data_IF_834984039438
#
_entry.id   IF_834984039438
#
_cell.length_a   1.000
_cell.length_b   1.000
_cell.length_c   1.000
_cell.angle_alpha   90.00
_cell.angle_beta   90.00
_cell.angle_gamma   90.00
#
_symmetry.space_group_name_H-M   'P 1'
#
loop_
_entity.id
_entity.type
_entity.pdbx_description
1 polymer ?
#
# COMPACT_ATOMS: atom_id res chain seq x y z
N UNK A 1 26.38 2.51 9.06
CA UNK A 1 24.53 2.73 8.77
C UNK A 1 24.18 2.63 9.90
N UNK A 2 22.95 2.93 10.11
CA UNK A 2 21.67 2.44 11.05
C UNK A 2 21.06 1.51 10.25
N UNK A 3 21.15 0.08 10.08
CA UNK A 3 20.65 -1.31 9.32
C UNK A 3 19.25 -0.56 9.78
N UNK A 4 18.95 -0.93 11.10
CA UNK A 4 17.55 -0.72 11.36
C UNK A 4 16.62 0.51 10.96
N UNK A 5 16.85 1.22 11.03
CA UNK A 5 16.50 2.60 10.29
C UNK A 5 15.85 2.54 9.05
N UNK A 6 16.85 1.98 8.02
CA UNK A 6 16.80 1.27 6.64
C UNK A 6 15.94 0.43 6.55
N UNK A 7 15.46 -0.93 7.39
CA UNK A 7 14.86 -1.56 6.76
C UNK A 7 13.13 -1.15 7.61
N UNK A 8 13.14 -0.27 8.54
CA UNK A 8 12.09 0.49 8.77
C UNK A 8 11.47 1.20 7.80
N UNK A 9 12.43 2.18 6.51
CA UNK A 9 12.36 2.96 5.99
C UNK A 9 11.82 2.35 4.96
N UNK A 10 12.17 1.27 4.38
CA UNK A 10 11.71 0.17 3.51
C UNK A 10 10.82 -0.24 3.38
N UNK A 11 10.40 -0.65 4.26
CA UNK A 11 8.89 -1.44 5.02
C UNK A 11 7.71 -0.80 4.72
N UNK A 12 8.19 0.69 5.48
CA UNK A 12 6.87 2.32 5.47
C UNK A 12 7.07 2.04 3.68
N UNK A 13 8.17 2.20 3.07
CA UNK A 13 7.99 2.46 1.58
C UNK A 13 7.07 1.51 1.27
N UNK A 14 7.55 0.43 1.26
CA UNK A 14 6.84 -0.99 0.52
C UNK A 14 5.22 -0.52 0.64
N UNK A 15 5.00 -0.32 2.28
CA UNK A 15 3.86 -0.46 1.99
C UNK A 15 2.85 0.85 1.84
N UNK A 16 3.76 1.99 1.71
CA UNK A 16 3.06 3.21 1.22
C UNK A 16 3.20 2.98 -0.02
N UNK A 17 3.83 2.46 -0.87
CA UNK A 17 3.47 2.00 -2.42
C UNK A 17 2.38 1.50 -2.61
N UNK A 18 2.22 0.09 -1.99
CA UNK A 18 1.17 -0.39 -2.20
C UNK A 18 -0.04 0.35 -1.98
N UNK A 19 -0.30 0.86 -1.20
CA UNK A 19 -1.72 2.14 -0.56
C UNK A 19 -1.69 2.88 -2.14
N UNK A 20 -0.48 3.42 -2.43
CA UNK A 20 -0.49 4.53 -3.83
C UNK A 20 -0.96 3.69 -4.44
N UNK A 21 -0.49 2.81 -5.11
CA UNK A 21 -0.36 2.06 -6.38
C UNK A 21 -2.11 1.64 -6.47
N UNK A 22 -3.13 0.77 -4.88
CA UNK A 22 -4.09 0.92 -5.55
C UNK A 22 -4.90 1.97 -5.14
N UNK A 23 -4.49 3.07 -4.86
CA UNK A 23 -5.77 4.59 -4.60
C UNK A 23 -5.30 4.79 -6.06
N UNK A 24 -4.15 5.04 -6.90
CA UNK A 24 -4.09 5.42 -8.65
C UNK A 24 -4.38 4.39 -9.00
N UNK A 25 -5.03 2.97 -9.37
CA UNK A 25 -5.09 2.41 -9.87
C UNK A 25 -6.86 2.62 -9.75
N UNK A 26 -7.46 2.65 -8.84
CA UNK A 26 -9.03 3.30 -8.70
C UNK A 26 -9.40 4.39 -9.37
N UNK A 27 -8.61 5.46 -8.67
CA UNK A 27 -8.33 6.64 -9.70
C UNK A 27 -8.43 6.60 -11.05
N UNK A 28 -7.75 6.34 -11.79
CA UNK A 28 -7.45 6.15 -12.73
C UNK A 28 -8.18 5.38 -13.64
N UNK A 29 -8.95 4.29 -13.37
CA UNK A 29 -10.12 3.32 -13.90
C UNK A 29 -11.32 4.44 -13.97
N UNK A 30 -11.38 5.47 -13.35
CA UNK A 30 -12.60 6.03 -13.61
C UNK A 30 -14.08 6.05 -13.23
N UNK A 31 -14.43 4.37 -13.26
CA UNK A 31 -15.92 4.07 -13.01
C UNK A 31 -15.71 3.15 -11.79
N UNK A 32 -14.52 3.20 -11.07
CA UNK A 32 -14.28 2.20 -9.83
C UNK A 32 -15.66 2.62 -8.92
N UNK A 33 -16.17 1.87 -8.07
CA UNK A 33 -17.01 1.66 -6.73
C UNK A 33 -17.08 0.66 -6.01
N UNK A 34 -17.50 1.15 -4.85
CA UNK A 34 -17.19 0.27 -3.89
C UNK A 34 -18.32 -0.68 -3.34
N UNK A 35 -19.47 -0.15 -4.55
CA UNK A 35 -21.13 -0.79 -4.15
C UNK A 35 -20.64 -2.29 -4.51
N UNK A 36 -20.23 -3.01 -5.21
CA UNK A 36 -20.35 -4.48 -5.09
C UNK A 36 -19.47 -5.12 -4.11
N UNK A 37 -18.44 -4.78 -2.85
CA UNK A 37 -17.53 -4.78 -2.32
C UNK A 37 -18.94 -4.93 -0.77
N UNK A 38 -18.62 -4.06 -0.72
CA UNK A 38 -19.98 -3.57 0.75
C UNK A 38 -21.05 -4.11 0.59
N UNK A 39 -21.58 -4.39 -0.77
CA UNK A 39 -22.97 -5.77 -0.67
C UNK A 39 -22.78 -7.01 -0.81
N UNK A 40 -21.57 -7.73 -0.30
CA UNK A 40 -21.51 -8.88 -0.69
C UNK A 40 -20.37 -8.91 0.65
N UNK A 41 -20.50 -8.19 1.63
CA UNK A 41 -19.74 -7.94 3.34
C UNK A 41 -20.68 -9.02 3.97
N UNK A 42 -19.60 -9.94 5.00
CA UNK A 42 -19.88 -11.29 5.66
C UNK A 42 -19.99 -10.74 7.09
N UNK A 43 -19.69 -11.06 8.05
CA UNK A 43 -19.48 -10.84 9.41
C UNK A 43 -20.22 -10.70 10.23
N UNK A 44 -19.68 -9.75 11.27
CA UNK A 44 -20.22 -9.21 12.45
C UNK A 44 -21.17 -8.19 11.92
N UNK A 45 -19.89 -6.84 11.19
CA UNK A 45 -20.14 -5.94 11.10
C UNK A 45 -21.01 -5.33 9.12
N UNK A 46 -21.35 -6.53 8.45
CA UNK A 46 -22.05 -6.80 7.46
C UNK A 46 -23.23 -5.61 7.15
N UNK A 47 -24.08 -5.87 8.81
CA UNK A 47 -24.80 -4.34 8.47
C UNK A 47 -24.30 -3.09 8.35
N UNK A 48 -23.11 -3.13 9.27
CA UNK A 48 -22.52 -1.52 8.92
C UNK A 48 -22.35 -1.02 7.82
N UNK A 49 -21.59 -2.01 6.67
CA UNK A 49 -21.38 -2.01 5.54
C UNK A 49 -22.28 -2.03 4.44
N UNK A 50 -23.23 -2.77 4.58
CA UNK A 50 -24.79 -2.51 4.15
C UNK A 50 -25.43 -1.25 4.61
N UNK A 51 -25.29 -1.17 5.24
CA UNK A 51 -26.09 0.36 5.62
C UNK A 51 -25.34 1.21 4.91
N UNK A 52 -24.30 1.60 4.65
CA UNK A 52 -23.18 2.35 3.73
C UNK A 52 -23.86 1.96 2.12
N UNK A 53 -24.37 0.97 1.73
CA UNK A 53 -24.85 1.25 0.46
C UNK A 53 -26.22 1.40 0.28
N UNK A 54 -27.17 1.69 1.54
CA UNK A 54 -28.54 2.06 1.13
C UNK A 54 -28.66 3.58 0.72
N UNK A 55 -27.39 4.76 0.45
CA UNK A 55 -27.70 5.95 0.10
C UNK A 55 -26.59 6.48 -1.16
N UNK A 56 -26.96 6.56 -2.09
CA UNK A 56 -26.28 6.58 -3.12
C UNK A 56 -25.44 8.13 -2.85
N UNK A 57 -25.75 8.88 -1.95
CA UNK A 57 -24.76 10.05 -1.32
C UNK A 57 -23.70 9.23 -0.58
N UNK A 58 -24.33 8.66 0.46
CA UNK A 58 -22.98 8.11 1.82
C UNK A 58 -22.29 7.02 0.26
N UNK A 59 -22.06 5.91 0.12
CA UNK A 59 -22.12 5.22 -1.22
C UNK A 59 -20.73 6.14 -1.32
N UNK A 60 -20.74 7.04 -2.61
CA UNK A 60 -20.21 8.25 -3.23
C UNK A 60 -19.02 8.66 -2.70
N UNK A 61 -19.71 9.07 -1.05
CA UNK A 61 -18.39 9.58 0.02
C UNK A 61 -17.70 8.15 0.35
N UNK A 62 -17.86 6.91 0.55
CA UNK A 62 -16.96 6.55 0.95
C UNK A 62 -15.86 5.78 -0.38
N UNK A 63 -16.38 6.05 -2.10
CA UNK A 63 -16.21 5.51 -3.00
C UNK A 63 -14.95 6.67 -2.74
N UNK A 64 -15.10 8.14 -2.66
CA UNK A 64 -14.07 8.99 -2.51
C UNK A 64 -12.80 8.94 -1.01
N UNK A 65 -13.76 8.71 -0.29
CA UNK A 65 -13.22 8.59 0.94
C UNK A 65 -12.13 7.28 0.69
N UNK A 66 -12.08 6.43 -0.01
CA UNK A 66 -11.45 4.91 -0.39
C UNK A 66 -10.46 5.46 -1.16
N UNK A 67 -10.87 5.73 -2.44
CA UNK A 67 -9.56 5.93 -3.80
C UNK A 67 -8.52 7.25 -3.18
N UNK A 68 -9.29 8.56 -2.21
CA UNK A 68 -8.19 9.76 -2.33
C UNK A 68 -7.16 9.21 -0.60
N UNK A 69 -8.41 8.25 0.28
CA UNK A 69 -7.98 8.28 1.53
C UNK A 69 -6.63 7.09 1.09
N UNK A 70 -6.60 6.04 0.37
CA UNK A 70 -5.70 4.93 0.00
C UNK A 70 -3.98 5.71 -0.69
N UNK A 71 -4.61 6.92 -1.68
CA UNK A 71 -3.99 7.82 -2.57
C UNK A 71 -2.79 8.43 -0.92
N UNK A 72 -3.41 9.03 -0.29
CA UNK A 72 -2.97 10.47 0.20
C UNK A 72 -2.09 9.89 1.20
N UNK A 73 -2.57 8.49 2.35
CA UNK A 73 -1.80 7.87 3.05
C UNK A 73 -0.60 6.93 2.78
N UNK A 74 -1.09 6.51 1.24
CA UNK A 74 -0.04 5.90 0.43
C UNK A 74 1.31 7.00 0.21
N UNK A 75 0.59 8.18 0.15
CA UNK A 75 2.27 9.32 -0.60
C UNK A 75 2.44 9.57 0.72
N UNK A 76 1.67 9.75 1.90
CA UNK A 76 2.65 10.18 3.35
C UNK A 76 2.99 8.92 4.30
N UNK A 77 3.14 7.93 3.82
CA UNK A 77 3.69 7.30 4.04
C UNK A 77 5.09 6.24 3.21
N UNK A 78 4.78 6.95 1.81
CA UNK A 78 6.05 6.71 1.03
C UNK A 78 7.01 7.75 1.24
N UNK A 79 6.86 8.82 0.92
CA UNK A 79 7.54 10.10 1.06
C UNK A 79 7.80 10.53 2.82
N UNK A 80 7.23 9.73 3.71
CA UNK A 80 7.71 9.87 5.17
C UNK A 80 7.07 10.85 5.80
N UNK A 81 6.22 11.37 5.43
CA UNK A 81 5.31 12.72 5.93
C UNK A 81 4.13 12.19 6.79
N UNK A 82 4.31 12.52 8.49
CA UNK A 82 3.58 12.57 9.28
C UNK A 82 3.16 11.12 9.53
N UNK A 83 4.53 10.64 9.69
CA UNK A 83 4.21 8.60 9.31
C UNK A 83 3.66 7.86 10.54
N UNK A 84 3.29 8.99 11.75
CA UNK A 84 2.41 8.33 12.84
C UNK A 84 1.33 7.96 12.25
N UNK A 85 0.73 9.58 11.83
CA UNK A 85 -0.44 9.75 11.68
C UNK A 85 -1.04 9.41 10.73
N UNK A 86 -0.17 9.07 9.37
CA UNK A 86 -0.47 8.24 8.13
C UNK A 86 -0.39 6.70 8.10
N UNK A 87 0.09 6.00 9.48
CA UNK A 87 0.20 4.76 9.86
C UNK A 87 -0.97 4.04 10.31
N UNK A 88 -1.52 5.39 11.33
CA UNK A 88 -2.56 5.14 12.25
C UNK A 88 -4.07 5.18 11.08
N UNK A 89 -3.99 6.34 10.02
CA UNK A 89 -4.96 6.19 9.35
C UNK A 89 -5.19 4.95 8.30
N UNK A 90 -3.93 4.47 7.78
CA UNK A 90 -3.54 3.14 7.03
C UNK A 90 -3.94 2.19 7.84
N UNK A 91 -3.51 2.10 8.80
CA UNK A 91 -3.77 0.79 9.81
C UNK A 91 -5.35 0.49 9.79
N UNK A 92 -6.31 1.94 10.31
CA UNK A 92 -7.71 1.63 10.32
C UNK A 92 -8.29 1.15 9.31
N UNK A 93 -7.54 1.93 8.08
CA UNK A 93 -8.49 1.41 6.70
C UNK A 93 -8.43 -0.11 6.53
N UNK A 94 -7.21 -0.50 6.78
CA UNK A 94 -7.05 -2.16 6.48
C UNK A 94 -7.93 -3.01 7.24
N UNK A 95 -7.99 -3.01 8.58
CA UNK A 95 -8.63 -3.43 9.89
C UNK A 95 -10.34 -3.20 9.59
N UNK A 96 -10.84 -1.91 8.69
CA UNK A 96 -12.04 -2.24 8.29
C UNK A 96 -11.74 -2.45 6.63
N UNK A 97 -11.14 -2.84 6.20
CA UNK A 97 -10.49 -3.91 5.12
C UNK A 97 -11.53 -5.50 5.64
N UNK A 98 -10.02 -6.10 6.28
CA UNK A 98 -10.46 -7.21 7.41
C UNK A 98 -11.70 -7.32 7.76
N UNK A 99 -12.33 -6.66 8.59
CA UNK A 99 -13.46 -7.17 8.95
C UNK A 99 -14.67 -6.59 8.07
N UNK A 100 -14.67 -5.94 6.81
CA UNK A 100 -15.52 -6.72 5.45
C UNK A 100 -15.60 -8.25 5.53
N UNK A 101 -14.50 -8.68 4.90
CA UNK A 101 -14.75 -9.85 4.32
C UNK A 101 -13.19 -10.85 5.98
N UNK A 102 -14.14 -11.46 6.73
CA UNK A 102 -12.68 -11.40 7.96
C UNK A 102 -13.17 -13.07 7.49
N UNK A 103 -11.68 -13.73 7.78
CA UNK A 103 -11.75 -14.81 7.45
C UNK A 103 -12.19 -16.02 8.32
N UNK A 104 -13.18 -15.77 8.78
CA UNK A 104 -13.43 -16.45 10.21
C UNK A 104 -14.88 -17.62 9.87
N UNK A 105 -13.98 -18.58 8.77
CA UNK A 105 -14.88 -19.81 8.00
C UNK A 105 -14.23 -20.85 7.14
N UNK A 106 -15.00 -21.76 6.56
CA UNK A 106 -14.22 -22.80 5.75
C UNK A 106 -14.05 -22.27 4.74
N UNK A 107 -12.45 -22.70 4.15
CA UNK A 107 -11.94 -22.30 2.77
C UNK A 107 -12.96 -22.46 1.57
N UNK A 108 -14.01 -23.39 1.80
CA UNK A 108 -14.47 -24.08 0.53
C UNK A 108 -15.89 -23.43 0.19
N UNK A 109 -16.32 -22.42 0.86
CA UNK A 109 -17.16 -21.31 -0.11
C UNK A 109 -16.34 -20.11 -0.53
N UNK A 110 -16.19 -20.04 -1.75
CA UNK A 110 -16.05 -18.87 -2.93
C UNK A 110 -14.52 -17.91 -2.57
N UNK A 111 -13.81 -18.38 -1.66
CA UNK A 111 -12.72 -17.39 -1.93
C UNK A 111 -11.85 -18.08 -2.83
N UNK A 112 -11.45 -16.91 -4.05
CA UNK A 112 -10.33 -17.03 -5.11
C UNK A 112 -9.40 -16.50 -5.04
N UNK A 113 -9.03 -15.46 -3.54
CA UNK A 113 -7.25 -15.49 -3.10
C UNK A 113 -7.52 -16.83 -2.16
N UNK A 114 -5.95 -17.28 -2.00
CA UNK A 114 -5.33 -18.13 -0.87
C UNK A 114 -5.25 -17.05 0.73
N UNK A 115 -6.30 -16.91 1.21
CA UNK A 115 -6.47 -16.79 2.62
C UNK A 115 -6.07 -18.03 3.24
N UNK A 116 -5.04 -17.97 4.29
CA UNK A 116 -4.90 -18.40 4.83
C UNK A 116 -5.97 -18.42 6.46
N UNK A 117 -6.07 -19.39 7.52
CA UNK A 117 -7.54 -19.11 8.31
C UNK A 117 -7.25 -17.80 9.03
N UNK A 118 -7.75 -17.08 9.79
CA UNK A 118 -7.29 -16.00 10.54
C UNK A 118 -6.26 -14.77 9.79
N UNK A 119 -5.33 -15.73 9.09
CA UNK A 119 -4.14 -14.36 8.85
C UNK A 119 -4.29 -14.23 7.55
N UNK A 120 -4.26 -12.94 6.73
CA UNK A 120 -4.42 -12.85 5.79
C UNK A 120 -3.29 -11.68 5.15
N UNK A 121 -3.29 -11.21 3.99
CA UNK A 121 -2.19 -9.84 3.58
C UNK A 121 -2.83 -9.05 4.38
N UNK A 122 -3.73 -8.49 4.60
CA UNK A 122 -4.67 -7.55 4.95
C UNK A 122 -4.24 -7.55 6.25
N UNK A 123 -4.68 -8.19 7.11
CA UNK A 123 -3.99 -8.59 8.59
C UNK A 123 -2.66 -8.07 8.90
N UNK A 124 -1.39 -9.05 8.17
CA UNK A 124 0.12 -8.76 8.35
C UNK A 124 0.20 -7.77 8.18
N UNK A 125 -0.08 -6.55 7.06
CA UNK A 125 0.32 -5.10 6.55
C UNK A 125 -0.49 -4.22 7.86
N UNK A 126 -2.14 -4.48 8.25
CA UNK A 126 -2.54 -3.76 9.54
C UNK A 126 -1.63 -3.55 10.60
N UNK A 127 -1.52 -4.79 10.97
CA UNK A 127 -0.14 -5.45 12.14
C UNK A 127 1.46 -4.46 12.28
N UNK A 128 1.76 -4.50 10.55
CA UNK A 128 3.49 -4.00 10.49
C UNK A 128 2.57 -2.14 11.06
N UNK A 129 1.41 -1.74 10.13
CA UNK A 129 0.94 -0.30 10.39
C UNK A 129 1.16 0.21 11.86
N UNK A 130 0.34 -1.01 12.41
CA UNK A 130 -0.18 -0.68 14.10
C UNK A 130 0.98 -0.42 14.96
N UNK A 131 2.14 -1.36 14.17
CA UNK A 131 3.87 -1.73 15.38
C UNK A 131 4.56 -0.27 14.63
N UNK A 132 4.39 0.53 13.30
CA UNK A 132 4.73 1.64 12.89
C UNK A 132 4.45 3.19 13.89
N UNK A 133 2.61 3.21 14.04
CA UNK A 133 1.98 3.65 14.72
C UNK A 133 2.53 3.86 16.38
N UNK A 134 2.58 2.58 17.10
CA UNK A 134 2.89 2.59 18.23
C UNK A 134 4.31 2.70 18.56
N UNK A 135 5.16 2.15 17.76
CA UNK A 135 6.75 2.58 18.15
C UNK A 135 7.25 3.37 16.74
N UNK A 136 7.36 5.01 17.44
CA UNK A 136 7.62 5.95 16.42
C UNK A 136 9.37 5.64 16.39
N UNK A 137 10.02 5.50 15.53
CA UNK A 137 11.19 5.29 14.77
C UNK A 137 11.30 6.06 14.07
N UNK A 138 11.83 7.04 13.77
CA UNK A 138 12.15 8.22 12.93
C UNK A 138 13.17 7.10 11.91
N UNK A 139 12.77 6.91 10.93
CA UNK A 139 13.08 6.56 9.52
C UNK A 139 13.49 7.47 8.66
N UNK A 140 14.50 7.35 7.83
CA UNK A 140 14.72 8.12 6.56
C UNK A 140 13.90 8.45 5.86
N UNK A 141 13.25 9.80 5.70
CA UNK A 141 11.72 10.91 5.30
C UNK A 141 11.63 11.99 4.99
N UNK A 142 10.95 12.52 3.88
CA UNK A 142 11.08 13.95 3.78
C UNK A 142 11.35 14.72 5.22
N UNK A 143 10.58 14.20 6.30
CA UNK A 143 10.29 15.20 7.49
C UNK A 143 11.68 14.87 8.67
N UNK A 144 12.54 14.45 8.11
CA UNK A 144 14.26 14.20 8.38
C UNK A 144 14.75 15.49 8.08
N UNK A 145 14.74 16.02 6.82
CA UNK A 145 15.03 17.41 6.20
C UNK A 145 14.27 18.71 7.19
N UNK A 146 13.29 18.51 7.19
CA UNK A 146 12.52 20.11 8.27
C UNK A 146 12.89 19.58 9.54
N UNK A 147 12.90 18.38 9.86
CA UNK A 147 13.38 18.44 11.41
C UNK A 147 15.05 18.86 11.78
N UNK A 148 15.43 18.79 10.59
CA UNK A 148 17.11 19.24 10.97
C UNK A 148 17.34 20.96 10.36
N UNK A 149 16.02 21.35 9.98
CA UNK A 149 16.38 22.67 9.71
C UNK A 149 15.95 23.72 11.14
N UNK A 150 15.90 23.16 12.56
CA UNK A 150 15.71 23.69 13.83
C UNK A 150 16.72 23.00 14.92
N UNK A 151 18.12 23.84 14.21
CA UNK A 151 19.09 23.83 15.39
C UNK A 151 18.85 25.35 15.96
N UNK A 152 18.21 25.17 16.96
CA UNK A 152 18.35 26.99 17.84
C UNK A 152 19.74 26.14 18.34
N UNK A 153 20.69 27.85 18.39
CA UNK A 153 21.79 27.97 18.88
C UNK A 153 21.87 28.10 20.61
N UNK A 154 22.52 26.83 20.81
CA UNK A 154 24.01 26.80 22.26
C UNK A 154 24.91 26.90 21.88
N UNK A 155 26.29 27.80 22.45
CA UNK A 155 27.57 27.61 21.76
C UNK A 155 28.79 26.66 22.03
N UNK A 156 29.15 25.93 21.77
CA UNK A 156 30.75 26.13 21.55
C UNK A 156 31.65 24.64 21.01
N UNK A 157 32.64 24.94 20.47
CA UNK A 157 33.76 24.53 20.55
C UNK A 157 33.82 23.51 18.67
N UNK A 158 34.66 23.97 17.91
CA UNK A 158 35.03 23.36 16.85
C UNK A 158 35.34 21.64 17.13
N UNK A 159 34.91 21.28 15.24
CA UNK A 159 35.46 20.63 14.85
C UNK A 159 35.09 20.15 13.29
N UNK A 160 35.54 19.94 12.37
CA UNK A 160 34.87 20.10 11.11
C UNK A 160 33.52 18.53 10.59
N UNK A 161 33.26 19.06 9.74
CA UNK A 161 31.98 18.21 9.58
C UNK A 161 31.97 17.61 7.48
N UNK A 162 32.10 15.90 7.58
CA UNK A 162 32.39 15.10 6.85
C UNK A 162 30.74 14.36 6.13
N UNK A 163 30.14 14.68 7.14
CA UNK A 163 28.20 13.74 7.15
C UNK A 163 27.35 14.48 6.57
N UNK A 164 27.09 16.03 6.45
CA UNK A 164 25.75 16.17 6.24
C UNK A 164 25.53 16.33 4.47
N UNK A 165 26.33 16.17 3.63
CA UNK A 165 26.25 16.00 2.35
C UNK A 165 25.47 14.53 1.90
N UNK A 166 26.55 13.72 2.91
CA UNK A 166 26.14 11.95 2.40
C UNK A 166 24.58 12.08 3.22
N UNK A 167 24.27 12.54 4.45
CA UNK A 167 22.79 12.46 5.02
C UNK A 167 21.98 13.15 3.96
N UNK A 168 21.79 13.95 2.95
CA UNK A 168 21.21 14.73 2.48
C UNK A 168 20.82 14.08 1.04
N UNK A 169 21.99 13.28 0.84
CA UNK A 169 21.96 12.59 -0.41
C UNK A 169 21.05 11.25 -0.15
N UNK A 170 21.38 10.47 1.46
CA UNK A 170 20.40 9.38 1.60
C UNK A 170 18.59 9.92 1.74
N UNK A 171 18.13 10.96 1.84
CA UNK A 171 17.28 11.63 2.00
C UNK A 171 16.42 11.88 0.86
N UNK A 172 17.96 12.05 -0.07
CA UNK A 172 16.98 12.58 -1.46
C UNK A 172 16.98 10.91 -2.11
N UNK A 173 17.16 9.94 -1.75
CA UNK A 173 17.05 8.99 -2.27
C UNK A 173 15.93 7.85 -2.62
N UNK A 174 15.08 8.54 -1.82
CA UNK A 174 13.36 7.91 -2.49
C UNK A 174 12.78 8.96 -3.73
N UNK A 175 13.28 9.73 -3.97
CA UNK A 175 13.47 11.02 -5.41
C UNK A 175 13.75 9.65 -6.52
N UNK A 176 14.53 9.45 -6.60
CA UNK A 176 15.02 8.50 -7.37
C UNK A 176 14.35 6.88 -7.77
N UNK A 177 14.10 6.45 -6.50
CA UNK A 177 12.96 5.16 -6.27
C UNK A 177 12.05 5.41 -6.98
N UNK A 178 11.12 6.65 -6.02
CA UNK A 178 9.65 6.85 -6.49
C UNK A 178 9.82 7.36 -8.31
N UNK A 179 11.00 7.63 -9.06
CA UNK A 179 11.23 8.04 -10.67
C UNK A 179 11.18 6.31 -11.18
N UNK A 180 11.88 5.66 -10.81
CA UNK A 180 12.23 4.40 -11.38
C UNK A 180 11.28 3.20 -10.93
N UNK A 181 10.60 3.23 -9.92
CA UNK A 181 9.31 2.59 -9.79
C UNK A 181 8.08 3.05 -10.66
N UNK A 182 7.98 4.68 -10.75
CA UNK A 182 6.52 5.00 -11.17
C UNK A 182 7.04 4.70 -12.94
N UNK A 183 8.11 4.67 -13.68
CA UNK A 183 8.50 4.64 -14.51
C UNK A 183 8.35 2.89 -15.04
N UNK A 184 8.90 1.95 -14.55
CA UNK A 184 8.47 0.85 -14.39
C UNK A 184 6.83 0.30 -14.53
N UNK A 185 6.34 1.34 -13.48
CA UNK A 185 4.40 0.41 -13.26
C UNK A 185 3.89 1.39 -14.66
N UNK A 186 4.63 2.71 -14.97
CA UNK A 186 3.70 3.02 -16.56
C UNK A 186 4.31 2.23 -17.77
N UNK A 187 5.07 1.52 -17.63
CA UNK A 187 5.65 0.67 -18.61
C UNK A 187 5.24 -0.94 -18.73
N UNK A 188 5.15 -1.16 -17.72
CA UNK A 188 3.96 -2.52 -17.55
C UNK A 188 2.60 -2.37 -17.59
N UNK A 189 2.40 -0.92 -17.44
CA UNK A 189 0.79 -0.85 -17.94
C UNK A 189 0.39 -1.79 -19.64
N UNK A 190 1.22 -1.63 -20.34
CA UNK A 190 1.15 -1.83 -22.05
C UNK A 190 0.85 -3.82 -21.74
N UNK A 191 1.03 -4.36 -20.69
CA UNK A 191 0.39 -5.56 -21.31
C UNK A 191 -0.01 -6.57 -20.10
N UNK A 192 -0.84 -5.99 -18.81
CA UNK A 192 -2.04 -6.13 -17.62
C UNK A 192 -3.13 -5.74 -17.67
N UNK A 193 -4.11 -6.11 -18.24
CA UNK A 193 -5.59 -5.65 -17.66
C UNK A 193 -5.71 -6.19 -16.07
N UNK A 194 -6.01 -5.07 -15.75
CA UNK A 194 -6.58 -5.36 -14.19
C UNK A 194 -8.33 -6.09 -13.89
N UNK A 195 -8.07 -7.11 -13.70
CA UNK A 195 -9.09 -7.57 -13.13
C UNK A 195 -9.49 -7.65 -11.82
N UNK A 196 -10.98 -7.41 -11.16
CA UNK A 196 -11.48 -6.45 -10.12
C UNK A 196 -11.32 -7.62 -8.76
N UNK A 197 -10.79 -8.72 -8.92
CA UNK A 197 -11.18 -9.88 -8.09
C UNK A 197 -9.73 -10.81 -7.62
N UNK A 198 -8.48 -10.40 -8.00
CA UNK A 198 -7.05 -11.07 -7.64
C UNK A 198 -6.47 -9.94 -7.55
N UNK A 199 -6.16 -9.37 -6.43
CA UNK A 199 -4.71 -8.67 -5.46
C UNK A 199 -3.96 -9.87 -5.68
N UNK A 200 -2.95 -9.35 -6.71
CA UNK A 200 -1.21 -9.39 -6.89
C UNK A 200 -1.13 -11.18 -7.14
N UNK A 201 -1.92 -11.69 -8.45
CA UNK A 201 -1.01 -12.20 -8.52
C UNK A 201 -1.13 -12.24 -10.16
N UNK A 202 -0.03 -11.92 -11.06
CA UNK A 202 0.11 -11.80 -12.51
C UNK A 202 -0.47 -13.41 -12.84
N UNK A 203 -0.89 -13.64 -13.34
CA UNK A 203 -1.43 -14.68 -14.48
C UNK A 203 -0.36 -14.32 -15.63
N UNK A 204 1.34 -15.42 -15.65
CA UNK A 204 1.68 -15.10 -16.91
C UNK A 204 0.40 -15.54 -18.18
N UNK A 205 -0.23 -14.56 -18.52
CA UNK A 205 -0.91 -15.11 -20.41
C UNK A 205 -0.06 -16.47 -20.72
N UNK A 206 -0.58 -17.29 -20.69
CA UNK A 206 -0.41 -18.39 -21.68
C UNK A 206 -0.20 -17.63 -23.52
N UNK A 207 0.83 -16.81 -23.72
CA UNK A 207 1.09 -16.78 -24.67
C UNK A 207 1.21 -17.77 -25.40
N UNK A 208 0.48 -18.58 -26.43
CA UNK A 208 0.57 -19.21 -27.11
C UNK A 208 0.99 -20.74 -27.54
N UNK A 209 -0.13 -21.54 -26.94
CA UNK A 209 -0.52 -22.89 -27.30
C UNK A 209 -0.97 -22.90 -28.47
N UNK A 210 -0.82 -21.96 -28.98
CA UNK A 210 -1.55 -21.82 -30.75
C UNK A 210 -0.47 -21.93 -31.64
N UNK A 211 1.12 -21.62 -31.23
CA UNK A 211 2.69 -21.56 -31.71
C UNK A 211 3.10 -22.76 -31.43
N UNK A 212 2.80 -23.82 -30.75
CA UNK A 212 3.38 -24.74 -30.53
C UNK A 212 2.93 -25.77 -31.74
N UNK A 213 3.33 -24.93 -32.98
CA UNK A 213 3.27 -25.84 -33.91
C UNK A 213 4.55 -27.38 -34.14
N UNK A 214 4.58 -27.99 -33.46
CA UNK A 214 4.90 -29.29 -33.60
C UNK A 214 4.93 -30.34 -33.54
N UNK A 215 4.78 -31.63 -34.51
CA UNK A 215 4.51 -32.61 -34.45
C UNK A 215 4.40 -33.51 -33.02
N UNK A 216 3.58 -34.26 -32.60
CA UNK A 216 3.81 -35.59 -31.50
C UNK A 216 4.37 -36.33 -32.24
N UNK A 217 5.57 -36.66 -31.93
CA UNK A 217 6.18 -38.39 -32.29
C UNK A 217 5.12 -39.57 -31.83
N UNK A 218 4.52 -40.41 -33.54
CA UNK A 218 3.64 -41.54 -32.66
C UNK A 218 4.23 -42.46 -32.61
N UNK A 219 4.53 -42.75 -30.87
CA UNK A 219 5.16 -43.99 -30.54
C UNK A 219 3.77 -45.15 -30.50
#
# INVERSE_FOLDING_TARGET
>A
MNFKRLILTLLRAAIGWHFLYEGLAKILQGNWSSAGYLANTHGFLSGLYHWLTRSETLLRAVDLLNMYGLLFIGLALFLGLFTRWAAGAGALLLVLYYFAYPPFGNPIMGATESHLFIVDKIMIEALVLIFLFIFPQKGYGIDALFHSSVKVTAPSVHEPAPSSRREALKNLATLPALGVMGWGALHARGNYDVDATTGATIQIGQKALGELKGELPKG
#
